data_IF_792946194854
#
_entry.id   IF_792946194854
#
_cell.length_a   1.000
_cell.length_b   1.000
_cell.length_c   1.000
_cell.angle_alpha   90.00
_cell.angle_beta   90.00
_cell.angle_gamma   90.00
#
_symmetry.space_group_name_H-M   'P 1'
#
loop_
_entity.id
_entity.type
_entity.pdbx_description
1 polymer ?
#
# COMPACT_ATOMS: atom_id res chain seq x y z
N UNK A 1 20.41 2.53 -41.21
CA UNK A 1 21.87 1.82 -40.76
C UNK A 1 21.84 0.82 -39.89
N UNK A 2 23.09 -0.20 -39.10
CA UNK A 2 23.11 -1.05 -38.83
C UNK A 2 22.27 -0.88 -37.97
N UNK A 3 22.39 0.02 -36.82
CA UNK A 3 21.48 0.21 -35.80
C UNK A 3 20.58 0.10 -35.36
N UNK A 4 19.35 0.14 -36.67
CA UNK A 4 18.10 -0.39 -36.71
C UNK A 4 18.18 -1.29 -37.07
N UNK A 5 18.56 -2.35 -37.79
CA UNK A 5 18.71 -3.99 -37.98
C UNK A 5 18.80 -4.87 -36.83
N UNK A 6 19.47 -4.05 -35.78
CA UNK A 6 19.89 -4.78 -34.40
C UNK A 6 18.68 -4.60 -33.69
N UNK A 7 17.63 -3.74 -33.50
CA UNK A 7 16.95 -3.68 -33.05
C UNK A 7 15.73 -4.61 -33.21
N UNK A 8 15.64 -4.28 -34.43
CA UNK A 8 14.53 -5.60 -35.41
C UNK A 8 14.84 -6.92 -35.07
N UNK A 9 15.86 -7.50 -35.14
CA UNK A 9 16.22 -8.38 -35.01
C UNK A 9 16.16 -8.82 -32.97
N UNK A 10 16.24 -7.81 -32.18
CA UNK A 10 15.67 -8.06 -30.95
C UNK A 10 14.12 -8.44 -30.58
N UNK A 11 13.67 -7.63 -31.68
CA UNK A 11 12.11 -7.90 -31.63
C UNK A 11 11.42 -8.97 -31.98
N UNK A 12 12.20 -9.56 -32.75
CA UNK A 12 11.68 -10.74 -33.26
C UNK A 12 11.93 -12.08 -32.39
N UNK A 13 12.97 -11.86 -31.56
CA UNK A 13 12.83 -12.56 -30.97
C UNK A 13 12.12 -12.96 -29.69
N UNK A 14 11.86 -12.19 -29.24
CA UNK A 14 10.99 -11.79 -27.82
C UNK A 14 9.60 -12.52 -28.18
N UNK A 15 8.89 -12.55 -29.43
CA UNK A 15 8.09 -13.25 -30.05
C UNK A 15 7.85 -14.76 -29.45
N UNK A 16 9.20 -15.41 -29.30
CA UNK A 16 8.97 -17.08 -29.88
C UNK A 16 9.10 -17.58 -28.13
N UNK A 17 9.04 -17.09 -27.29
CA UNK A 17 8.52 -17.54 -25.75
C UNK A 17 7.20 -17.40 -24.91
N UNK A 18 6.20 -17.06 -26.00
CA UNK A 18 5.08 -17.29 -25.29
C UNK A 18 4.30 -18.31 -26.00
N UNK A 19 4.76 -19.55 -26.00
CA UNK A 19 3.71 -20.61 -26.16
C UNK A 19 2.65 -20.34 -25.78
N UNK A 20 1.51 -20.30 -26.52
CA UNK A 20 0.11 -19.98 -25.74
C UNK A 20 -0.13 -21.26 -25.02
N UNK A 21 -0.28 -21.40 -23.48
CA UNK A 21 -0.65 -22.11 -22.68
C UNK A 21 -2.24 -22.25 -22.62
N UNK A 22 -2.60 -22.91 -23.43
CA UNK A 22 -4.29 -23.08 -23.09
C UNK A 22 -4.59 -23.07 -21.61
N UNK A 23 -5.83 -22.37 -21.57
CA UNK A 23 -6.50 -21.93 -20.12
C UNK A 23 -6.20 -23.76 -19.81
N UNK A 24 -5.75 -23.69 -18.35
CA UNK A 24 -5.98 -24.72 -17.27
C UNK A 24 -7.57 -25.22 -17.42
N UNK A 25 -8.18 -26.14 -17.95
CA UNK A 25 -9.46 -26.57 -17.81
C UNK A 25 -9.44 -27.40 -16.13
N UNK A 26 -10.29 -26.52 -15.31
CA UNK A 26 -10.65 -27.61 -14.27
C UNK A 26 -11.32 -28.60 -14.65
N UNK A 27 -10.53 -30.40 -14.54
CA UNK A 27 -10.76 -31.27 -14.83
C UNK A 27 -10.19 -31.77 -15.41
N UNK A 28 -8.93 -31.59 -16.40
CA UNK A 28 -7.52 -32.55 -17.09
C UNK A 28 -6.87 -32.91 -16.28
N UNK A 29 -7.01 -34.52 -15.65
CA UNK A 29 -6.20 -35.25 -14.99
C UNK A 29 -4.89 -34.90 -15.68
N UNK A 30 -3.61 -34.03 -14.96
CA UNK A 30 -2.18 -34.41 -15.25
C UNK A 30 -2.11 -35.25 -15.69
N UNK A 31 -1.28 -35.93 -17.30
CA UNK A 31 -0.58 -36.97 -17.76
C UNK A 31 -0.83 -37.61 -16.81
N UNK A 32 -0.18 -39.02 -16.83
CA UNK A 32 0.97 -39.98 -16.28
C UNK A 32 2.23 -39.55 -16.04
N UNK A 33 2.50 -39.38 -17.38
CA UNK A 33 4.17 -38.72 -17.25
C UNK A 33 4.42 -37.82 -16.22
N UNK A 34 3.37 -36.49 -15.98
CA UNK A 34 3.80 -35.39 -14.81
C UNK A 34 3.61 -35.91 -13.62
N UNK A 35 3.07 -36.73 -13.34
CA UNK A 35 3.84 -37.17 -11.61
C UNK A 35 4.67 -37.01 -11.98
N UNK A 36 5.69 -36.61 -10.92
CA UNK A 36 7.09 -36.21 -11.20
C UNK A 36 7.64 -37.64 -10.20
N UNK A 37 9.31 -38.03 -11.00
CA UNK A 37 9.71 -39.10 -10.11
C UNK A 37 10.36 -38.67 -8.86
N UNK A 38 9.69 -37.93 -8.19
CA UNK A 38 10.12 -37.99 -6.91
C UNK A 38 9.81 -38.82 -5.74
N UNK A 39 10.15 -39.53 -5.48
CA UNK A 39 9.55 -41.00 -4.21
C UNK A 39 9.03 -40.50 -3.32
N UNK A 40 8.14 -41.01 -2.77
CA UNK A 40 7.30 -40.95 -1.54
C UNK A 40 8.10 -40.92 -0.25
N UNK A 41 7.93 -39.49 0.69
CA UNK A 41 8.88 -39.56 1.52
C UNK A 41 8.76 -40.75 2.55
N UNK A 42 9.64 -41.57 3.47
CA UNK A 42 9.79 -42.53 4.47
C UNK A 42 9.39 -41.49 5.56
N UNK A 43 8.43 -41.93 6.21
CA UNK A 43 7.71 -41.60 7.13
C UNK A 43 8.02 -42.29 8.46
N UNK A 44 8.56 -43.31 8.20
CA UNK A 44 8.84 -45.15 9.30
C UNK A 44 9.58 -44.40 10.11
N UNK A 45 10.33 -42.81 10.50
CA UNK A 45 11.47 -42.09 11.30
C UNK A 45 10.34 -41.35 11.89
N UNK A 46 9.20 -40.96 11.58
CA UNK A 46 8.36 -39.57 11.75
C UNK A 46 8.09 -39.78 13.35
N UNK A 47 8.49 -39.21 14.29
CA UNK A 47 8.03 -39.24 15.45
C UNK A 47 6.73 -38.16 16.41
N UNK A 48 6.06 -38.51 16.68
CA UNK A 48 4.79 -38.39 17.11
C UNK A 48 5.28 -37.47 18.51
N UNK A 49 4.57 -36.41 19.10
CA UNK A 49 4.36 -35.57 20.55
C UNK A 49 3.08 -35.69 20.79
N UNK A 50 2.76 -35.85 22.44
CA UNK A 50 1.48 -35.55 23.07
C UNK A 50 1.29 -34.09 22.97
N UNK A 51 -0.31 -33.97 22.19
CA UNK A 51 -0.68 -32.12 22.36
C UNK A 51 -0.65 -31.41 23.36
N UNK A 52 -0.45 -32.32 24.41
CA UNK A 52 -0.14 -31.31 25.89
C UNK A 52 1.50 -30.81 26.26
N UNK A 53 2.24 -31.57 25.25
CA UNK A 53 3.94 -30.58 25.13
C UNK A 53 4.26 -29.86 24.20
N UNK A 54 2.98 -29.58 23.29
CA UNK A 54 3.42 -28.52 22.21
C UNK A 54 2.76 -27.68 22.33
N UNK A 55 3.46 -26.23 22.12
CA UNK A 55 3.62 -25.23 22.57
C UNK A 55 2.21 -24.52 21.49
N UNK A 56 1.04 -24.49 21.85
CA UNK A 56 -0.30 -24.23 21.11
C UNK A 56 -0.31 -22.84 20.82
N UNK A 57 -0.50 -22.18 19.69
CA UNK A 57 -0.38 -20.37 19.67
C UNK A 57 -2.21 -19.58 19.71
N UNK A 58 -3.33 -20.92 19.59
CA UNK A 58 -4.83 -20.78 19.65
C UNK A 58 -4.79 -21.58 20.72
N UNK A 59 -5.98 -20.47 21.79
CA UNK A 59 -6.49 -21.50 22.86
C UNK A 59 -7.80 -21.02 22.76
N UNK A 60 -9.01 -21.72 23.29
CA UNK A 60 -10.51 -21.70 22.77
C UNK A 60 -10.71 -20.20 23.32
N UNK A 61 -10.44 -19.60 24.79
CA UNK A 61 -10.60 -18.74 25.27
C UNK A 61 -10.15 -17.48 24.69
N UNK A 62 -9.16 -17.27 23.50
CA UNK A 62 -9.47 -16.16 22.41
C UNK A 62 -10.53 -16.61 21.41
N UNK A 63 -11.06 -17.41 21.31
CA UNK A 63 -12.55 -17.27 20.19
C UNK A 63 -13.49 -16.23 20.31
N UNK A 64 -13.84 -16.11 18.83
CA UNK A 64 -14.66 -15.32 18.81
C UNK A 64 -15.97 -15.49 19.57
N UNK A 65 -16.90 -14.27 20.23
CA UNK A 65 -18.01 -14.61 21.29
C UNK A 65 -19.19 -14.28 20.09
N UNK A 66 -20.19 -14.66 20.27
CA UNK A 66 -21.17 -14.25 19.65
C UNK A 66 -22.06 -12.66 19.54
N UNK A 67 -22.28 -11.89 18.89
CA UNK A 67 -22.78 -10.68 19.09
C UNK A 67 -23.40 -10.50 20.36
N UNK A 68 -23.56 -9.81 21.14
CA UNK A 68 -24.41 -9.28 22.22
C UNK A 68 -25.49 -8.84 22.00
N UNK A 69 -26.80 -7.85 22.37
CA UNK A 69 -27.37 -6.67 21.91
C UNK A 69 -26.44 -5.51 22.27
N UNK A 70 -25.56 -5.29 22.76
CA UNK A 70 -25.16 -4.23 22.06
C UNK A 70 -24.77 -4.09 20.36
N UNK A 71 -24.99 -3.43 19.62
CA UNK A 71 -24.75 -3.36 17.98
C UNK A 71 -23.35 -2.14 17.68
N UNK A 72 -23.23 -1.77 18.95
CA UNK A 72 -22.16 -0.55 18.20
C UNK A 72 -20.59 -1.46 17.32
N UNK A 73 -20.25 -0.63 16.87
CA UNK A 73 -18.91 -0.98 16.34
C UNK A 73 -17.67 -1.39 17.50
N UNK A 74 -17.70 -0.83 18.58
CA UNK A 74 -16.95 -1.49 19.37
C UNK A 74 -17.25 -2.73 20.53
N UNK A 75 -18.16 -3.33 20.17
CA UNK A 75 -19.42 -4.27 20.50
C UNK A 75 -18.74 -5.60 19.56
N UNK A 76 -18.50 -4.75 18.13
CA UNK A 76 -18.16 -6.15 17.15
C UNK A 76 -16.97 -6.15 17.20
N UNK A 77 -16.24 -4.97 16.99
CA UNK A 77 -14.73 -5.48 17.74
C UNK A 77 -14.61 -6.12 18.50
N UNK A 78 -14.65 -6.35 19.99
CA UNK A 78 -14.80 -6.85 20.80
C UNK A 78 -14.93 -7.80 20.78
N UNK A 79 -16.61 -8.76 19.79
CA UNK A 79 -16.44 -9.85 19.36
C UNK A 79 -15.71 -10.64 18.88
N UNK A 80 -14.78 -9.90 18.15
CA UNK A 80 -14.01 -10.72 17.01
C UNK A 80 -12.60 -11.82 18.17
N UNK A 81 -12.30 -12.74 17.66
CA UNK A 81 -11.23 -13.38 18.11
C UNK A 81 -10.18 -12.84 18.59
N UNK A 82 -9.32 -12.86 19.62
CA UNK A 82 -8.03 -12.29 19.52
C UNK A 82 -7.05 -13.52 19.59
N UNK A 83 -7.05 -14.05 18.38
CA UNK A 83 -6.05 -14.97 18.12
C UNK A 83 -4.84 -14.59 16.62
N UNK A 84 -3.64 -14.41 16.79
CA UNK A 84 -2.74 -14.42 15.63
C UNK A 84 -2.92 -13.45 15.13
N UNK A 85 -3.00 -12.33 14.26
CA UNK A 85 -3.00 -11.12 13.70
C UNK A 85 -4.26 -9.96 14.77
N UNK A 86 -5.09 -10.56 14.57
CA UNK A 86 -6.14 -9.74 15.51
C UNK A 86 -6.10 -9.94 16.95
N UNK A 87 -5.13 -10.34 17.62
CA UNK A 87 -4.10 -10.06 18.77
C UNK A 87 -3.55 -8.92 18.24
N UNK A 88 -2.27 -9.01 17.31
CA UNK A 88 -1.23 -7.91 17.04
C UNK A 88 -2.60 -6.48 16.76
N UNK A 89 -3.45 -6.00 16.30
CA UNK A 89 -4.48 -5.82 15.79
C UNK A 89 -4.90 -5.04 17.07
N UNK A 90 -5.35 -5.26 17.61
CA UNK A 90 -5.51 -4.95 18.95
C UNK A 90 -4.97 -4.24 19.74
N UNK A 91 -3.39 -4.68 19.90
CA UNK A 91 -2.11 -4.32 20.52
C UNK A 91 -2.01 -2.67 19.60
N UNK A 92 -1.78 -3.09 18.37
CA UNK A 92 -1.66 -1.98 18.13
C UNK A 92 -2.73 -0.37 17.82
N UNK A 93 -3.92 -1.00 17.75
CA UNK A 93 -4.84 0.02 17.89
C UNK A 93 -4.79 0.75 19.63
N UNK A 94 -4.69 0.01 20.54
CA UNK A 94 -4.11 0.72 21.93
C UNK A 94 -3.25 1.05 21.86
N UNK A 95 -1.98 1.19 21.46
CA UNK A 95 -0.62 1.69 21.35
C UNK A 95 -0.72 2.92 20.90
N UNK A 96 -1.79 2.99 19.69
CA UNK A 96 -1.76 4.61 19.22
C UNK A 96 -3.03 5.24 19.69
N UNK A 97 -4.02 4.80 20.35
CA UNK A 97 -4.89 5.43 21.12
C UNK A 97 -4.00 5.98 22.74
N UNK A 98 -3.30 5.15 23.21
CA UNK A 98 -2.81 5.27 24.08
C UNK A 98 -1.39 6.40 24.11
N UNK A 99 -0.77 6.45 23.11
CA UNK A 99 -0.18 7.47 22.17
C UNK A 99 -0.50 8.69 21.98
N UNK A 100 -1.35 8.88 21.21
CA UNK A 100 -2.93 10.20 20.77
C UNK A 100 -3.20 10.66 22.74
N UNK A 101 -3.57 10.04 23.69
CA UNK A 101 -3.82 10.89 24.84
C UNK A 101 -2.94 11.07 25.63
N UNK A 102 -1.40 10.45 25.81
CA UNK A 102 -0.60 11.21 26.03
C UNK A 102 0.33 12.06 25.07
N UNK A 103 -0.32 12.43 24.00
CA UNK A 103 0.13 13.49 23.52
C UNK A 103 1.73 13.03 22.71
N UNK A 104 1.99 11.88 22.72
CA UNK A 104 3.43 11.56 22.05
C UNK A 104 2.79 11.01 20.61
N UNK A 105 3.74 11.17 19.78
CA UNK A 105 4.37 11.32 18.59
C UNK A 105 3.69 9.95 18.22
N UNK A 106 2.68 10.05 16.81
CA UNK A 106 2.49 8.63 16.30
C UNK A 106 2.89 8.93 14.34
N UNK A 107 3.31 8.09 13.92
CA UNK A 107 4.27 8.27 13.05
C UNK A 107 3.38 7.17 11.95
N UNK A 108 2.66 7.54 10.68
CA UNK A 108 2.26 6.79 9.93
C UNK A 108 3.30 7.06 8.26
N UNK A 109 3.67 5.71 8.34
CA UNK A 109 4.75 5.82 6.97
C UNK A 109 3.96 4.89 6.20
N UNK A 110 3.74 5.49 4.54
CA UNK A 110 2.49 4.65 3.76
C UNK A 110 3.35 4.68 2.76
N UNK A 111 2.76 3.80 1.61
CA UNK A 111 3.09 4.75 -0.07
C UNK A 111 1.59 4.51 -0.66
N UNK A 112 1.75 4.59 -2.40
CA UNK A 112 1.02 4.95 -2.95
C UNK A 112 -0.14 4.40 -2.75
N UNK A 113 -0.46 2.79 -2.45
CA UNK A 113 -1.71 2.02 -2.89
C UNK A 113 -2.69 2.75 -1.82
N UNK A 114 -2.12 2.98 -0.08
CA UNK A 114 -3.05 3.63 0.70
C UNK A 114 -3.57 4.77 -0.05
N UNK A 115 -2.94 5.66 -0.41
CA UNK A 115 -3.86 6.92 -0.74
C UNK A 115 -4.47 6.60 -2.53
N UNK A 116 -4.18 5.90 -3.12
CA UNK A 116 -5.15 5.50 -4.65
C UNK A 116 -6.39 4.33 -4.29
N UNK A 117 -6.10 3.78 -3.15
CA UNK A 117 -7.49 3.18 -2.53
C UNK A 117 -8.39 4.13 -1.98
N UNK A 118 -8.11 5.20 -1.85
CA UNK A 118 -9.17 6.20 -1.13
C UNK A 118 -9.47 6.39 0.46
N UNK A 119 -7.98 6.10 0.88
CA UNK A 119 -8.15 5.81 2.53
C UNK A 119 -7.54 7.47 3.06
N UNK A 120 -7.12 8.17 2.19
CA UNK A 120 -6.62 9.57 2.91
C UNK A 120 -7.56 10.27 3.43
N UNK A 121 -9.35 10.51 3.20
CA UNK A 121 -10.29 11.03 4.17
C UNK A 121 -10.05 10.59 5.55
N UNK A 122 -9.49 9.34 5.79
CA UNK A 122 -9.95 8.92 7.14
C UNK A 122 -8.31 9.47 7.68
N UNK A 123 -7.53 9.08 7.02
CA UNK A 123 -6.27 9.53 7.63
C UNK A 123 -6.14 11.15 7.79
N UNK A 124 -6.46 11.63 7.06
CA UNK A 124 -7.06 13.53 7.08
C UNK A 124 -7.64 13.64 8.21
N UNK A 125 -8.79 13.12 8.80
CA UNK A 125 -9.59 12.65 10.25
C UNK A 125 -8.97 12.91 10.88
N UNK A 126 -7.77 11.41 11.25
CA UNK A 126 -6.79 11.33 12.56
C UNK A 126 -5.45 12.77 12.79
N UNK A 127 -5.38 13.17 11.25
CA UNK A 127 -4.61 14.05 11.45
C UNK A 127 -5.19 15.33 11.85
N UNK A 128 -6.30 16.12 11.51
CA UNK A 128 -6.82 17.08 12.25
C UNK A 128 -7.27 16.40 13.70
N UNK A 129 -7.52 15.70 14.16
CA UNK A 129 -7.92 15.43 15.41
C UNK A 129 -6.39 15.48 16.44
N UNK A 130 -5.04 15.07 14.91
CA UNK A 130 -4.07 15.06 16.01
C UNK A 130 -3.98 13.83 16.61
N UNK A 131 -4.62 12.69 16.18
CA UNK A 131 -4.20 11.43 16.81
C UNK A 131 -2.87 11.11 16.16
N UNK A 132 -2.85 11.55 14.31
CA UNK A 132 -1.40 11.03 14.17
C UNK A 132 -0.84 12.67 13.59
N UNK A 133 0.96 12.68 13.79
CA UNK A 133 1.17 13.92 14.31
C UNK A 133 2.47 13.86 13.09
N UNK A 134 2.82 12.82 12.41
CA UNK A 134 4.20 12.65 11.33
C UNK A 134 3.21 11.71 10.12
N UNK A 135 3.53 12.43 9.47
CA UNK A 135 3.17 11.05 8.18
C UNK A 135 4.63 11.89 7.04
N UNK A 136 5.16 9.64 6.58
CA UNK A 136 5.90 9.71 5.80
C UNK A 136 5.50 9.19 4.52
N UNK A 137 5.48 9.59 3.34
CA UNK A 137 5.15 8.66 2.46
C UNK A 137 6.70 8.73 1.03
N UNK A 138 6.60 7.50 0.62
CA UNK A 138 7.34 7.44 -0.85
C UNK A 138 6.59 8.17 -1.92
N UNK A 139 7.79 8.33 -3.11
CA UNK A 139 7.34 9.03 -4.45
C UNK A 139 5.91 8.41 -4.71
N UNK A 140 5.33 7.50 -4.98
CA UNK A 140 4.37 7.13 -5.43
C UNK A 140 3.10 7.67 -4.38
N UNK A 141 3.29 7.79 -2.96
CA UNK A 141 2.37 8.19 -2.16
C UNK A 141 1.99 9.32 -2.82
N UNK A 142 2.92 10.39 -2.70
CA UNK A 142 2.94 11.50 -3.34
C UNK A 142 2.20 12.06 -5.03
N UNK A 143 3.34 11.30 -5.88
CA UNK A 143 2.12 10.98 -6.89
C UNK A 143 0.68 10.87 -6.82
N UNK A 144 0.30 10.08 -6.20
CA UNK A 144 -1.25 9.65 -6.26
C UNK A 144 -1.90 10.78 -4.97
N UNK A 145 -1.17 11.41 -4.55
CA UNK A 145 -1.64 12.67 -3.70
C UNK A 145 -1.83 13.77 -4.46
N UNK A 146 -1.02 14.35 -5.34
CA UNK A 146 -0.71 15.28 -6.18
C UNK A 146 -1.67 14.93 -7.36
N UNK A 147 -2.04 14.29 -8.02
CA UNK A 147 -2.96 13.59 -8.92
C UNK A 147 -4.66 13.99 -8.23
N UNK A 148 -4.52 13.20 -6.87
CA UNK A 148 -6.16 13.30 -6.68
C UNK A 148 -6.37 15.09 -6.58
N UNK A 149 -5.53 15.57 -5.77
CA UNK A 149 -5.53 17.07 -5.38
C UNK A 149 -6.21 18.05 -6.38
N UNK A 150 -4.99 17.91 -8.04
CA UNK A 150 -4.84 18.36 -9.34
C UNK A 150 -6.12 17.70 -9.98
N UNK A 151 -6.37 16.67 -10.38
CA UNK A 151 -7.55 15.88 -10.95
C UNK A 151 -8.35 15.54 -10.54
N UNK A 152 -8.67 15.32 -9.56
CA UNK A 152 -9.64 14.23 -8.78
C UNK A 152 -9.84 13.31 -9.02
N UNK A 153 -8.59 12.44 -9.66
CA UNK A 153 -8.22 10.98 -10.81
C UNK A 153 -6.90 10.53 -10.33
N UNK A 154 -6.42 9.60 -10.04
CA UNK A 154 -4.96 8.87 -10.31
C UNK A 154 -5.23 7.12 -10.51
N UNK A 155 -3.75 6.59 -10.49
CA UNK A 155 -3.60 5.50 -11.32
C UNK A 155 -4.40 4.69 -12.61
N UNK A 156 -3.49 4.88 -13.47
CA UNK A 156 -3.79 4.88 -14.75
C UNK A 156 -4.00 2.76 -14.76
N UNK A 157 -4.67 2.91 -16.42
CA UNK A 157 -4.93 1.53 -16.47
C UNK A 157 -3.35 1.28 -17.17
N UNK A 158 -2.92 0.45 -16.39
CA UNK A 158 -1.64 -0.40 -16.75
C UNK A 158 -1.14 -1.12 -17.73
N UNK A 159 -2.19 -1.90 -18.09
CA UNK A 159 -2.11 -2.78 -19.05
C UNK A 159 -2.32 -2.17 -20.29
N UNK A 160 -2.64 -1.16 -20.35
CA UNK A 160 -2.90 0.08 -21.58
C UNK A 160 -1.99 0.58 -21.93
N UNK A 161 -1.44 1.06 -20.57
CA UNK A 161 0.13 2.33 -20.76
C UNK A 161 0.94 1.29 -21.04
N UNK A 162 1.26 -0.08 -21.21
CA UNK A 162 1.83 -1.32 -21.04
C UNK A 162 2.20 -1.42 -22.66
N UNK A 163 1.00 -1.25 -23.72
CA UNK A 163 0.79 -1.55 -25.09
C UNK A 163 1.41 -0.40 -25.85
N UNK A 164 1.14 1.12 -25.26
CA UNK A 164 1.53 2.06 -26.14
C UNK A 164 3.09 2.88 -25.52
N UNK A 165 3.37 2.04 -24.32
CA UNK A 165 4.23 2.74 -23.96
C UNK A 165 4.12 3.86 -23.14
N UNK A 166 3.00 4.26 -22.84
CA UNK A 166 2.20 5.32 -21.88
C UNK A 166 2.29 5.40 -20.55
N UNK A 167 2.70 4.36 -20.13
CA UNK A 167 2.35 4.01 -18.28
C UNK A 167 3.99 4.97 -17.66
N UNK A 168 3.39 5.53 -16.89
CA UNK A 168 3.96 6.16 -16.06
C UNK A 168 4.41 7.86 -16.82
N UNK A 169 3.95 8.09 -18.22
CA UNK A 169 4.06 9.53 -18.97
C UNK A 169 3.16 10.42 -18.36
N UNK A 170 2.54 10.36 -17.34
CA UNK A 170 1.97 11.55 -17.03
C UNK A 170 2.50 13.10 -17.29
N UNK A 171 2.24 13.83 -17.82
CA UNK A 171 3.16 15.20 -18.03
C UNK A 171 2.90 16.01 -17.33
N UNK A 172 1.49 16.80 -16.95
CA UNK A 172 1.49 17.37 -15.82
C UNK A 172 2.15 17.21 -14.46
N UNK A 173 1.64 15.68 -14.26
CA UNK A 173 2.50 15.15 -12.97
C UNK A 173 3.75 15.14 -13.13
N UNK A 174 4.68 14.47 -13.93
CA UNK A 174 5.99 14.67 -13.89
C UNK A 174 6.85 16.27 -14.00
N UNK A 175 5.99 16.84 -14.88
CA UNK A 175 6.51 18.26 -14.95
C UNK A 175 6.42 18.95 -13.26
N UNK A 176 5.21 18.96 -13.01
CA UNK A 176 4.61 19.39 -11.70
C UNK A 176 5.50 19.05 -10.63
N UNK A 177 6.05 17.91 -10.70
CA UNK A 177 6.36 17.49 -9.11
C UNK A 177 8.29 17.90 -9.72
N UNK A 178 8.47 17.70 -10.83
CA UNK A 178 9.96 18.26 -10.75
C UNK A 178 10.81 19.60 -10.88
N UNK A 179 9.17 20.36 -11.21
CA UNK A 179 9.32 22.09 -11.07
C UNK A 179 9.48 21.88 -9.24
N UNK A 180 8.87 21.41 -8.81
CA UNK A 180 8.50 21.32 -7.43
C UNK A 180 9.84 21.34 -6.53
N UNK A 181 10.12 20.31 -7.10
CA UNK A 181 11.93 19.64 -6.34
C UNK A 181 12.65 20.38 -6.86
N UNK A 182 12.73 21.33 -7.93
CA UNK A 182 13.97 22.55 -8.43
C UNK A 182 13.52 23.03 -7.45
N UNK A 183 12.73 23.67 -7.52
CA UNK A 183 11.99 25.09 -6.54
C UNK A 183 12.17 24.55 -4.99
N UNK A 184 12.53 23.67 -4.65
CA UNK A 184 12.55 22.99 -3.16
C UNK A 184 13.94 23.00 -2.76
N UNK A 185 15.19 22.59 -3.99
CA UNK A 185 16.40 22.50 -3.58
C UNK A 185 16.50 23.83 -3.72
N UNK A 186 16.40 24.76 -4.43
CA UNK A 186 16.80 26.52 -4.31
C UNK A 186 16.38 26.99 -3.42
N UNK A 187 15.61 26.67 -2.48
CA UNK A 187 14.75 27.13 -1.33
C UNK A 187 15.37 26.42 -0.01
N UNK A 188 15.86 25.44 -0.23
CA UNK A 188 15.93 24.15 0.96
C UNK A 188 14.95 24.02 1.80
N UNK A 189 13.82 23.70 0.82
CA UNK A 189 12.87 23.19 1.28
C UNK A 189 12.61 21.23 1.47
N UNK A 190 12.05 20.76 2.37
CA UNK A 190 12.00 19.42 1.93
C UNK A 190 11.25 18.79 1.04
N UNK A 191 11.12 17.72 0.48
CA UNK A 191 10.45 17.45 -0.72
C UNK A 191 9.21 17.37 -1.07
N UNK A 192 8.28 17.23 0.23
CA UNK A 192 7.05 17.57 0.47
C UNK A 192 6.48 19.00 0.91
N UNK A 193 7.65 19.63 1.07
CA UNK A 193 6.95 20.54 1.61
C UNK A 193 7.03 21.45 0.43
N UNK A 194 8.21 21.40 -0.65
CA UNK A 194 8.16 21.79 -2.05
C UNK A 194 6.65 21.16 -2.78
N UNK A 195 6.43 20.18 -2.71
CA UNK A 195 5.09 19.53 -3.26
C UNK A 195 4.06 20.47 -3.19
N UNK A 196 4.00 20.64 -2.01
CA UNK A 196 3.11 21.09 -1.31
C UNK A 196 2.50 22.35 -1.30
N UNK A 197 3.48 23.37 -1.04
CA UNK A 197 3.69 24.70 -1.81
C UNK A 197 3.13 24.69 -3.60
N UNK A 198 4.00 23.91 -4.42
CA UNK A 198 3.68 23.77 -5.78
C UNK A 198 1.77 23.76 -5.72
N UNK A 199 1.66 22.91 -5.11
CA UNK A 199 0.15 22.42 -5.37
C UNK A 199 -0.80 23.87 -5.26
N UNK A 200 -0.31 24.76 -4.31
CA UNK A 200 -0.65 25.92 -3.44
C UNK A 200 -1.22 27.10 -4.89
N UNK A 201 -0.24 26.86 -5.36
CA UNK A 201 0.10 27.86 -6.59
C UNK A 201 -0.73 27.64 -8.10
N UNK A 202 -1.68 26.16 -8.10
CA UNK A 202 -2.18 25.37 -9.19
C UNK A 202 -3.69 25.59 -8.82
N UNK A 203 -4.44 26.10 -9.77
CA UNK A 203 -5.32 25.31 -9.92
C UNK A 203 -6.17 23.62 -9.09
N UNK A 204 -6.49 23.42 -8.31
CA UNK A 204 -6.94 21.92 -7.87
C UNK A 204 -8.61 21.17 -7.39
N UNK A 205 -8.49 20.57 -8.16
CA UNK A 205 -9.85 19.95 -8.26
C UNK A 205 -10.32 19.50 -7.06
N UNK A 206 -9.65 18.88 -5.88
CA UNK A 206 -9.65 18.00 -4.25
C UNK A 206 -8.73 18.56 -3.67
N UNK A 207 -8.08 19.90 -3.11
CA UNK A 207 -7.61 19.95 -1.94
C UNK A 207 -7.64 19.57 -1.06
N UNK A 208 -9.00 19.26 -0.60
CA UNK A 208 -9.36 18.66 1.00
C UNK A 208 -8.88 16.81 0.91
N UNK A 209 -9.06 16.62 -0.20
CA UNK A 209 -8.63 14.96 0.07
C UNK A 209 -7.04 14.93 -0.22
N UNK A 210 -5.93 16.15 0.13
CA UNK A 210 -4.01 15.59 -0.16
C UNK A 210 -3.87 16.04 1.37
N UNK A 211 -3.56 14.46 1.31
CA UNK A 211 -2.41 14.35 2.80
C UNK A 211 -0.78 15.66 3.11
N UNK A 212 -0.74 15.92 1.68
CA UNK A 212 0.48 17.29 1.55
C UNK A 212 -0.18 18.23 1.74
N UNK A 213 -1.21 18.72 1.37
CA UNK A 213 -1.66 20.14 1.80
C UNK A 213 -2.03 19.89 3.07
N UNK A 214 -3.07 18.84 3.66
CA UNK A 214 -3.46 19.50 4.91
C UNK A 214 -2.33 19.22 5.82
N UNK A 215 -1.49 18.43 5.97
CA UNK A 215 0.10 18.36 6.40
C UNK A 215 0.72 20.01 6.60
N UNK A 216 0.98 20.75 5.25
CA UNK A 216 1.67 22.02 4.87
C UNK A 216 0.71 22.71 5.88
N UNK A 217 -0.77 23.30 5.72
CA UNK A 217 -1.49 24.10 6.88
C UNK A 217 -1.26 24.07 8.07
N UNK A 218 -0.25 23.28 8.56
CA UNK A 218 0.08 23.45 10.35
C UNK A 218 -0.96 22.44 10.77
N UNK A 219 -1.72 21.62 10.40
CA UNK A 219 -2.76 20.84 10.77
C UNK A 219 -2.42 20.04 12.36
N UNK A 220 -0.74 19.66 11.55
CA UNK A 220 0.05 18.81 12.46
C UNK A 220 0.88 19.65 12.04
N UNK A 221 1.60 20.35 13.85
CA UNK A 221 2.65 20.98 14.19
C UNK A 221 3.95 20.31 13.61
N UNK A 222 5.07 20.24 13.27
CA UNK A 222 6.28 20.24 12.92
C UNK A 222 6.69 19.16 12.37
N UNK A 223 5.94 18.65 11.49
CA UNK A 223 5.87 17.11 10.23
C UNK A 223 7.23 17.42 9.77
N UNK A 224 8.15 16.83 10.02
CA UNK A 224 9.41 16.92 8.88
C UNK A 224 8.86 15.86 7.96
N UNK A 225 8.63 15.90 6.52
CA UNK A 225 8.67 15.08 5.19
C UNK A 225 9.71 14.25 5.24
N UNK A 226 9.76 12.81 6.05
CA UNK A 226 11.00 12.10 5.30
C UNK A 226 10.66 11.23 4.01
N UNK A 227 11.31 11.62 2.99
CA UNK A 227 11.30 11.23 2.16
C UNK A 227 12.65 9.63 1.83
#
# INVERSE_FOLDING_TARGET
>A
GEHDQVLQRRAGDAHLLIEEREPFVEGDELPPESRSAIPEADLSAVRTVPVELRPNKVRTEEFAKPPGRDRSFGAFLASLPDVLVAGDFRSVVAAIASAARKKRAVIVMLGGHIVKTGVAPLLIDLMERRVITHLAMNGSGAIHDYEIARFGATSEDVARGLVDGTFGMAEETGRGMNEAFVTGMQNGWGMGEAVAKALLEIPLAHPEMSLLLVDFHGRISDADFLF
#
